data_IF_643104040614
#
_entry.id   IF_643104040614
#
_cell.length_a   1.000
_cell.length_b   1.000
_cell.length_c   1.000
_cell.angle_alpha   90.00
_cell.angle_beta   90.00
_cell.angle_gamma   90.00
#
_symmetry.space_group_name_H-M   'P 1'
#
loop_
_entity.id
_entity.type
_entity.pdbx_description
1 polymer ?
#
# COMPACT_ATOMS: atom_id res chain seq x y z
N UNK A 1 -17.15 -88.17 48.86
CA UNK A 1 -15.58 -87.97 48.43
C UNK A 1 -15.81 -86.80 47.49
N UNK A 2 -15.35 -85.72 48.86
CA UNK A 2 -15.18 -84.31 47.62
C UNK A 2 -14.29 -83.82 47.02
N UNK A 3 -14.09 -83.78 45.58
CA UNK A 3 -13.08 -83.05 44.74
C UNK A 3 -12.52 -81.54 44.81
N UNK A 4 -11.57 -81.20 44.82
CA UNK A 4 -11.28 -79.37 45.57
C UNK A 4 -11.41 -79.08 44.02
N UNK A 5 -12.06 -77.83 44.44
CA UNK A 5 -12.53 -76.35 43.46
C UNK A 5 -11.08 -75.75 43.23
N UNK A 6 -10.60 -75.52 41.95
CA UNK A 6 -10.03 -74.73 41.53
C UNK A 6 -10.64 -73.30 41.08
N UNK A 7 -9.22 -72.45 42.33
CA UNK A 7 -10.20 -71.09 41.67
C UNK A 7 -9.32 -70.45 40.49
N UNK A 8 -9.84 -70.30 39.79
CA UNK A 8 -9.30 -68.98 38.56
C UNK A 8 -8.38 -67.74 39.46
N UNK A 9 -7.49 -67.55 38.87
CA UNK A 9 -6.60 -65.84 38.81
C UNK A 9 -7.09 -64.69 38.27
N UNK A 10 -7.93 -63.96 39.19
CA UNK A 10 -8.28 -62.80 38.35
C UNK A 10 -7.08 -62.25 37.42
N UNK A 11 -6.67 -61.88 36.43
CA UNK A 11 -6.26 -61.54 35.63
C UNK A 11 -5.94 -59.83 36.12
N UNK A 12 -4.95 -59.13 36.93
CA UNK A 12 -4.93 -57.41 37.00
C UNK A 12 -5.10 -57.25 35.62
N UNK A 13 -6.23 -56.46 34.73
CA UNK A 13 -6.12 -55.18 33.74
C UNK A 13 -5.06 -54.24 34.30
N UNK A 14 -3.98 -53.95 34.04
CA UNK A 14 -3.62 -52.81 33.71
C UNK A 14 -4.19 -51.34 33.31
N UNK A 15 -4.79 -50.70 34.07
CA UNK A 15 -5.33 -49.05 32.97
C UNK A 15 -3.88 -48.69 33.02
N UNK A 16 -3.73 -48.37 32.14
CA UNK A 16 -2.75 -47.24 31.53
C UNK A 16 -3.37 -46.08 31.31
N UNK A 17 -3.33 -45.38 32.31
CA UNK A 17 -3.29 -43.75 32.68
C UNK A 17 -3.04 -43.01 31.52
N UNK A 18 -3.56 -42.77 30.18
CA UNK A 18 -2.36 -41.91 29.63
C UNK A 18 -2.94 -40.29 30.47
N UNK A 19 -1.94 -39.80 30.82
CA UNK A 19 -1.47 -38.76 31.02
C UNK A 19 -1.69 -37.68 30.06
N UNK A 20 -2.23 -37.23 29.05
CA UNK A 20 -2.46 -36.27 28.43
C UNK A 20 -1.55 -34.39 28.87
N UNK A 21 -0.51 -34.73 29.14
CA UNK A 21 0.66 -33.65 28.71
C UNK A 21 0.21 -32.46 28.30
N UNK A 22 -0.56 -31.34 28.92
CA UNK A 22 -0.86 -30.15 28.17
C UNK A 22 0.20 -29.30 27.69
N UNK A 23 0.87 -29.96 26.70
CA UNK A 23 1.84 -28.82 25.91
C UNK A 23 1.04 -27.36 25.98
N UNK A 24 1.80 -26.26 26.67
CA UNK A 24 1.71 -25.68 26.62
C UNK A 24 1.87 -25.01 24.98
N UNK A 25 0.61 -24.57 24.21
CA UNK A 25 0.50 -23.80 23.03
C UNK A 25 1.39 -22.49 23.55
N UNK A 26 2.35 -22.18 23.80
CA UNK A 26 3.07 -20.99 23.55
C UNK A 26 2.76 -20.28 22.09
N UNK A 27 1.94 -19.26 22.34
CA UNK A 27 1.68 -18.42 21.57
C UNK A 27 2.78 -17.86 20.90
N UNK A 28 3.56 -18.39 19.87
CA UNK A 28 4.74 -18.13 19.22
C UNK A 28 4.64 -16.37 18.98
N UNK A 29 5.24 -15.75 19.90
CA UNK A 29 5.45 -14.28 19.52
C UNK A 29 5.53 -14.43 17.97
N UNK A 30 4.39 -13.65 17.35
CA UNK A 30 4.23 -13.00 15.83
C UNK A 30 5.03 -12.35 16.25
N UNK A 31 6.41 -12.37 15.85
CA UNK A 31 7.56 -11.59 15.71
C UNK A 31 7.20 -11.17 14.56
N UNK A 32 6.48 -10.03 13.87
CA UNK A 32 6.20 -9.79 12.32
C UNK A 32 7.17 -10.24 11.63
N UNK A 33 6.94 -10.83 10.58
CA UNK A 33 7.92 -11.64 9.72
C UNK A 33 8.90 -10.50 9.65
N UNK A 34 10.04 -10.73 10.36
CA UNK A 34 11.23 -9.78 9.71
C UNK A 34 12.13 -9.63 8.20
N UNK A 35 11.65 -10.87 7.39
CA UNK A 35 11.50 -10.70 5.89
C UNK A 35 10.87 -10.21 5.52
N UNK A 36 11.24 -8.48 5.29
CA UNK A 36 11.02 -7.71 4.01
C UNK A 36 11.21 -8.69 2.72
N UNK A 37 10.09 -8.16 1.69
CA UNK A 37 10.19 -8.78 0.48
C UNK A 37 11.24 -7.68 -0.37
N UNK A 38 12.41 -7.80 -0.78
CA UNK A 38 12.67 -7.03 -1.22
C UNK A 38 12.86 -6.56 -2.96
N UNK A 39 12.51 -5.82 -2.71
CA UNK A 39 11.82 -5.20 -3.69
C UNK A 39 12.24 -4.81 -4.91
N UNK A 40 13.65 -4.55 -5.06
CA UNK A 40 14.70 -4.77 -6.26
C UNK A 40 15.13 -6.13 -6.51
N UNK A 41 14.80 -6.79 -6.01
CA UNK A 41 15.40 -8.40 -6.35
C UNK A 41 14.25 -9.08 -7.11
N UNK A 42 14.67 -10.19 -7.71
CA UNK A 42 14.45 -10.50 -8.96
C UNK A 42 12.45 -10.99 -9.18
N UNK A 43 12.18 -11.14 -8.06
CA UNK A 43 10.53 -10.97 -8.40
C UNK A 43 10.05 -10.01 -9.37
N UNK A 44 10.37 -8.76 -8.68
CA UNK A 44 9.59 -7.27 -8.68
C UNK A 44 10.41 -6.64 -9.62
N UNK A 45 11.96 -6.15 -8.86
CA UNK A 45 12.99 -5.45 -10.05
C UNK A 45 12.24 -4.20 -10.27
N UNK A 46 12.04 -3.19 -9.06
CA UNK A 46 10.85 -2.02 -8.95
C UNK A 46 11.77 -1.10 -10.03
N UNK A 47 12.80 -0.43 -9.58
CA UNK A 47 13.61 0.43 -10.08
C UNK A 47 13.67 -0.04 -11.78
N UNK A 48 13.44 -1.27 -12.30
CA UNK A 48 14.00 -1.65 -13.39
C UNK A 48 12.51 -2.19 -14.35
N UNK A 49 11.98 -2.57 -13.51
CA UNK A 49 10.86 -2.97 -14.63
C UNK A 49 9.86 -1.76 -14.91
N UNK A 50 9.31 -1.69 -15.91
CA UNK A 50 8.49 -0.24 -16.46
C UNK A 50 7.27 -0.85 -16.06
N UNK A 51 7.00 0.38 -15.33
CA UNK A 51 5.32 0.19 -14.85
C UNK A 51 4.03 0.10 -15.62
N UNK A 52 3.03 -0.54 -15.82
CA UNK A 52 2.04 -0.27 -16.91
C UNK A 52 0.66 0.39 -15.80
N UNK A 53 0.05 1.17 -16.43
CA UNK A 53 -1.26 1.51 -15.94
C UNK A 53 -1.50 2.76 -16.64
N UNK A 54 -2.73 3.51 -15.92
CA UNK A 54 -3.25 4.39 -16.04
C UNK A 54 -2.41 5.78 -16.25
N UNK A 55 -1.82 6.22 -15.68
CA UNK A 55 -0.63 7.13 -15.78
C UNK A 55 0.19 7.03 -16.89
N UNK A 56 1.00 5.43 -17.66
CA UNK A 56 1.60 5.56 -17.90
C UNK A 56 1.05 5.59 -19.78
N UNK A 57 -0.10 5.02 -20.03
CA UNK A 57 -0.74 5.54 -20.71
C UNK A 57 -1.32 6.80 -21.56
N UNK A 58 -1.51 7.67 -19.97
CA UNK A 58 -1.63 8.98 -20.12
C UNK A 58 -0.52 10.08 -20.90
N UNK A 59 0.92 9.54 -20.29
CA UNK A 59 2.22 9.98 -20.36
C UNK A 59 2.39 9.91 -21.89
N UNK A 60 2.21 8.56 -22.31
CA UNK A 60 2.48 8.33 -23.56
C UNK A 60 1.62 8.84 -24.50
N UNK A 61 0.23 9.45 -24.42
CA UNK A 61 -0.89 10.11 -25.34
C UNK A 61 -0.40 11.76 -24.96
N UNK A 62 0.01 11.84 -24.03
CA UNK A 62 0.47 13.53 -23.79
C UNK A 62 1.89 14.07 -24.85
N UNK A 63 2.43 12.48 -24.85
CA UNK A 63 4.21 12.94 -25.53
C UNK A 63 4.04 12.52 -26.75
N UNK A 64 2.35 11.56 -27.36
CA UNK A 64 2.04 11.63 -28.76
C UNK A 64 1.78 12.74 -29.09
N UNK A 65 1.14 14.01 -28.48
CA UNK A 65 0.02 15.21 -28.93
C UNK A 65 -1.32 14.91 -28.98
N UNK A 66 -1.66 13.61 -27.92
CA UNK A 66 -3.18 13.20 -28.33
C UNK A 66 -3.84 13.87 -27.60
N UNK A 67 -3.13 14.01 -26.34
CA UNK A 67 -4.01 14.63 -25.17
C UNK A 67 -3.22 16.35 -24.75
N UNK A 68 -3.95 16.96 -24.54
CA UNK A 68 -3.74 18.23 -24.14
C UNK A 68 -4.13 18.65 -22.43
N UNK A 69 -3.20 19.20 -21.80
CA UNK A 69 -3.91 19.28 -20.11
C UNK A 69 -4.05 21.38 -20.34
N UNK A 70 -5.05 21.30 -19.71
CA UNK A 70 -5.40 22.69 -19.01
C UNK A 70 -4.59 22.97 -18.16
N UNK A 71 -4.04 24.09 -17.48
CA UNK A 71 -3.73 24.73 -16.81
C UNK A 71 -4.66 25.87 -16.18
N UNK A 72 -5.08 25.88 -14.66
CA UNK A 72 -5.23 27.51 -14.27
C UNK A 72 -4.90 27.40 -13.28
N UNK A 73 -5.08 29.04 -13.09
CA UNK A 73 -4.10 29.63 -11.61
C UNK A 73 -4.15 29.12 -10.10
N UNK A 74 -5.42 28.26 -10.13
CA UNK A 74 -6.03 28.25 -8.86
C UNK A 74 -5.26 26.42 -8.30
N UNK A 75 -6.13 25.99 -9.73
CA UNK A 75 -5.40 24.39 -9.42
C UNK A 75 -3.97 23.87 -10.04
N UNK A 76 -3.83 24.56 -10.92
CA UNK A 76 -2.67 24.20 -12.08
C UNK A 76 -3.79 23.35 -12.74
N UNK A 77 -2.90 22.17 -13.22
CA UNK A 77 -3.23 20.98 -14.05
C UNK A 77 -4.58 19.81 -13.06
N UNK A 78 -4.58 19.77 -11.81
CA UNK A 78 -5.24 19.06 -11.17
C UNK A 78 -6.72 19.05 -12.14
N UNK A 79 -7.33 19.60 -12.45
CA UNK A 79 -8.60 19.28 -12.83
C UNK A 79 -8.84 18.62 -14.26
N UNK A 80 -8.09 19.41 -15.11
CA UNK A 80 -7.79 18.63 -16.61
C UNK A 80 -7.24 16.93 -16.33
N UNK A 81 -6.38 16.92 -14.92
CA UNK A 81 -5.54 15.68 -14.77
C UNK A 81 -6.44 15.06 -14.28
N UNK A 82 -7.40 15.16 -13.20
CA UNK A 82 -8.59 14.45 -13.33
C UNK A 82 -9.41 13.16 -13.85
N UNK A 83 -9.70 14.84 -14.99
CA UNK A 83 -10.97 14.32 -15.94
C UNK A 83 -9.71 13.39 -16.74
N UNK A 84 -8.99 13.71 -17.18
CA UNK A 84 -8.00 12.87 -17.93
C UNK A 84 -7.86 11.16 -17.73
N UNK A 85 -7.35 11.06 -15.95
CA UNK A 85 -7.53 10.09 -15.75
C UNK A 85 -8.98 9.63 -15.28
N UNK A 86 -10.03 9.93 -15.37
CA UNK A 86 -11.53 9.34 -15.25
C UNK A 86 -11.44 9.35 -13.33
N UNK A 87 -11.08 10.36 -12.81
CA UNK A 87 -10.90 10.18 -11.22
C UNK A 87 -12.22 11.45 -11.30
N UNK A 88 -13.29 11.29 -10.44
CA UNK A 88 -14.30 12.13 -10.21
C UNK A 88 -13.88 12.76 -8.99
N UNK A 89 -14.14 13.96 -8.88
CA UNK A 89 -13.98 15.52 -8.64
C UNK A 89 -14.74 15.02 -6.81
N UNK A 90 -16.16 14.27 -7.18
CA UNK A 90 -16.48 13.93 -5.98
C UNK A 90 -15.84 12.81 -4.77
N UNK A 91 -15.15 12.23 -5.35
CA UNK A 91 -14.24 11.41 -4.66
C UNK A 91 -13.38 11.73 -3.51
N UNK A 92 -13.07 13.32 -3.68
CA UNK A 92 -12.57 14.37 -2.59
C UNK A 92 -12.53 13.73 -1.03
N UNK A 93 -11.06 13.31 -0.91
CA UNK A 93 -11.46 13.14 0.93
C UNK A 93 -9.59 14.14 1.11
N UNK A 94 -10.42 14.82 2.11
CA UNK A 94 -9.56 15.56 3.03
C UNK A 94 -8.25 15.11 3.97
N UNK A 95 -7.40 15.12 4.06
CA UNK A 95 -5.70 14.36 4.68
C UNK A 95 -5.11 15.86 5.44
N UNK A 96 -5.41 15.60 6.75
CA UNK A 96 -4.43 16.63 7.71
C UNK A 96 -3.26 16.17 8.48
N UNK A 97 -3.14 14.82 7.95
CA UNK A 97 -1.85 14.54 8.29
C UNK A 97 -0.82 14.85 7.54
N UNK A 98 0.65 15.18 8.29
CA UNK A 98 1.54 15.23 7.48
C UNK A 98 2.66 14.40 7.14
N UNK A 99 1.82 13.27 6.62
CA UNK A 99 2.50 12.33 6.13
C UNK A 99 3.22 12.31 4.45
N UNK A 100 3.19 12.94 4.11
CA UNK A 100 3.38 13.38 2.30
C UNK A 100 4.81 14.00 2.69
N UNK A 101 5.81 14.39 1.55
CA UNK A 101 6.69 14.84 0.95
C UNK A 101 6.16 16.36 1.27
N UNK A 102 5.17 16.74 1.16
CA UNK A 102 4.70 18.00 1.38
C UNK A 102 4.16 18.44 2.59
N UNK A 103 4.60 17.52 3.60
CA UNK A 103 4.47 18.16 5.28
C UNK A 103 4.52 18.95 5.52
N UNK A 104 5.25 20.17 5.30
CA UNK A 104 5.39 21.29 5.38
C UNK A 104 4.24 22.69 4.85
N UNK A 105 3.63 22.29 3.75
CA UNK A 105 2.82 22.66 3.52
C UNK A 105 1.12 22.24 3.80
N UNK A 106 0.68 20.49 4.51
CA UNK A 106 -0.15 20.60 5.25
C UNK A 106 -0.90 21.02 6.55
N UNK A 107 -1.76 21.37 7.14
CA UNK A 107 -1.70 21.76 8.16
C UNK A 107 -3.74 21.63 8.36
N UNK A 108 -4.52 21.88 9.38
CA UNK A 108 -5.49 21.42 9.54
C UNK A 108 -6.58 22.94 8.60
N UNK A 109 -5.95 23.60 8.12
CA UNK A 109 -5.82 25.27 7.64
C UNK A 109 -6.40 25.25 5.90
N UNK A 110 -4.88 24.16 5.78
CA UNK A 110 -4.79 23.69 4.35
C UNK A 110 -4.57 22.04 4.53
N UNK A 111 -5.50 21.26 4.17
CA UNK A 111 -5.50 19.74 4.15
C UNK A 111 -4.81 19.40 2.56
N UNK A 112 -4.30 17.92 2.21
CA UNK A 112 -3.82 17.80 1.51
C UNK A 112 -5.38 17.07 0.76
N UNK A 113 -6.08 17.44 -0.40
CA UNK A 113 -7.06 16.38 -1.13
C UNK A 113 -6.50 15.23 -1.81
N UNK A 114 -7.10 14.56 -1.54
CA UNK A 114 -6.72 13.03 -2.16
C UNK A 114 -7.94 12.61 -2.94
N UNK A 115 -7.96 12.79 -4.30
CA UNK A 115 -9.25 12.02 -4.84
C UNK A 115 -8.73 11.02 -5.62
N UNK A 116 -9.70 9.63 -5.89
CA UNK A 116 -9.22 8.27 -6.30
C UNK A 116 -10.40 7.86 -7.42
N UNK A 117 -9.78 6.72 -7.93
CA UNK A 117 -11.17 6.16 -8.32
C UNK A 117 -9.72 4.57 -8.23
N UNK A 118 -10.93 3.67 -8.93
CA UNK A 118 -10.00 1.54 -8.72
C UNK A 118 -8.61 1.91 -9.09
N UNK A 119 -8.39 2.53 -9.75
CA UNK A 119 -6.77 2.67 -10.47
C UNK A 119 -5.73 3.47 -9.79
N UNK A 120 -6.43 4.83 -9.55
CA UNK A 120 -5.48 5.81 -9.17
C UNK A 120 -5.70 6.75 -7.80
N UNK A 121 -4.86 6.97 -7.48
CA UNK A 121 -4.66 8.22 -6.45
C UNK A 121 -3.84 10.00 -7.00
N UNK A 122 -4.50 10.78 -6.64
CA UNK A 122 -4.25 12.12 -6.89
C UNK A 122 -4.03 12.55 -5.73
N UNK A 123 -2.98 13.44 -5.31
CA UNK A 123 -3.08 14.33 -4.24
C UNK A 123 -2.80 15.68 -4.32
N UNK A 124 -2.90 16.70 -3.73
CA UNK A 124 -3.27 17.71 -4.02
C UNK A 124 -3.05 18.61 -2.98
N UNK A 125 -2.02 19.15 -2.83
CA UNK A 125 -2.07 20.10 -1.61
C UNK A 125 -2.28 22.01 -1.95
N UNK A 126 -3.12 22.75 -1.83
CA UNK A 126 -3.40 23.93 -1.68
C UNK A 126 -1.65 25.03 -1.47
N UNK A 127 -1.43 25.43 -3.51
CA UNK A 127 -0.52 26.20 -3.48
C UNK A 127 0.87 25.50 -3.16
N UNK A 128 0.82 24.18 -3.22
CA UNK A 128 1.85 23.64 -3.92
C UNK A 128 2.24 22.94 -5.15
N UNK A 129 3.64 23.77 -5.98
CA UNK A 129 3.82 23.22 -6.95
C UNK A 129 4.06 21.78 -7.27
N UNK A 130 3.11 21.15 -6.78
CA UNK A 130 3.50 19.47 -7.07
C UNK A 130 2.22 18.82 -6.78
N UNK A 131 1.91 17.92 -7.88
CA UNK A 131 1.01 16.99 -7.46
C UNK A 131 1.76 15.68 -7.71
N UNK A 132 0.98 14.74 -6.83
CA UNK A 132 0.97 13.07 -6.30
C UNK A 132 0.21 12.61 -6.57
N UNK A 133 1.03 10.91 -7.06
CA UNK A 133 0.36 10.43 -7.56
C UNK A 133 0.90 8.93 -7.46
N UNK A 134 -0.61 8.04 -7.26
CA UNK A 134 -0.08 6.94 -6.83
C UNK A 134 -0.94 5.95 -7.55
N UNK A 135 -0.54 5.01 -8.58
CA UNK A 135 -1.68 3.48 -8.75
C UNK A 135 -0.95 1.88 -8.42
N UNK A 136 -2.17 1.22 -8.73
CA UNK A 136 -1.49 -0.46 -8.47
C UNK A 136 -1.21 -0.94 -9.71
N UNK A 137 0.25 -1.39 -9.72
CA UNK A 137 1.10 -2.24 -11.06
C UNK A 137 0.92 -3.70 -10.46
N UNK A 138 -0.27 -4.40 -11.70
CA UNK A 138 -0.32 -6.21 -10.99
C UNK A 138 1.68 -6.80 -10.60
N UNK A 139 2.72 -6.35 -10.91
CA UNK A 139 3.77 -6.70 -10.81
C UNK A 139 4.51 -5.97 -9.69
N UNK A 140 4.64 -4.70 -9.32
CA UNK A 140 5.20 -3.57 -8.97
C UNK A 140 4.70 -2.91 -7.41
N UNK A 141 3.15 -3.26 -7.64
CA UNK A 141 2.45 -2.98 -6.60
C UNK A 141 2.25 -1.32 -6.75
N UNK A 142 2.49 -0.69 -5.51
CA UNK A 142 2.21 0.75 -5.38
C UNK A 142 3.41 1.14 -6.24
N UNK A 143 3.06 1.93 -6.79
CA UNK A 143 3.79 2.87 -7.93
C UNK A 143 3.16 4.15 -8.01
N UNK A 144 4.82 5.09 -7.95
CA UNK A 144 4.58 6.74 -6.88
C UNK A 144 4.90 7.31 -8.62
N UNK A 145 4.03 8.76 -8.76
CA UNK A 145 4.63 9.77 -9.23
C UNK A 145 4.43 10.93 -8.78
N UNK A 146 5.17 11.98 -9.37
CA UNK A 146 4.68 13.44 -9.16
C UNK A 146 4.54 14.19 -10.94
N UNK A 147 4.27 15.24 -10.59
CA UNK A 147 4.42 16.12 -11.77
C UNK A 147 4.30 17.40 -10.92
N UNK A 148 4.97 18.39 -12.25
CA UNK A 148 5.45 19.48 -11.81
C UNK A 148 4.21 20.06 -11.54
N UNK A 149 3.17 21.24 -11.02
CA UNK A 149 1.50 21.44 -11.32
C UNK A 149 1.97 23.09 -11.59
N UNK A 150 3.23 23.83 -11.63
CA UNK A 150 3.44 25.48 -12.67
C UNK A 150 3.58 24.91 -14.19
N UNK A 151 2.90 25.90 -14.49
CA UNK A 151 2.12 25.96 -16.20
C UNK A 151 3.85 25.78 -16.59
N UNK A 152 4.06 24.54 -17.23
CA UNK A 152 5.10 24.47 -18.24
C UNK A 152 4.25 24.13 -19.71
N UNK A 153 5.30 23.95 -20.78
CA UNK A 153 4.84 23.39 -22.09
C UNK A 153 5.10 22.15 -22.18
N UNK A 154 5.81 21.38 -21.58
CA UNK A 154 6.09 19.91 -21.52
C UNK A 154 5.50 19.41 -20.40
N UNK A 155 4.27 18.79 -20.01
CA UNK A 155 3.68 18.07 -18.58
C UNK A 155 4.44 16.82 -18.80
N UNK A 156 4.91 16.17 -17.89
CA UNK A 156 5.43 14.45 -17.36
C UNK A 156 5.38 14.14 -15.78
N UNK A 157 5.08 13.41 -15.80
CA UNK A 157 5.09 12.57 -14.87
C UNK A 157 6.21 11.94 -14.82
N UNK A 158 6.94 11.99 -13.60
CA UNK A 158 7.73 11.70 -12.70
C UNK A 158 7.84 10.91 -11.67
N UNK A 159 8.11 8.97 -12.15
CA UNK A 159 8.35 8.53 -11.01
C UNK A 159 9.35 8.74 -10.01
N UNK A 160 8.99 8.14 -8.91
CA UNK A 160 10.22 8.58 -7.52
C UNK A 160 9.42 7.34 -6.73
N UNK A 161 10.63 6.79 -5.95
CA UNK A 161 11.04 5.74 -5.25
C UNK A 161 11.15 6.34 -3.63
N UNK A 162 11.20 7.87 -3.84
CA UNK A 162 11.10 8.89 -2.17
C UNK A 162 10.00 8.07 -1.51
N UNK A 163 8.87 7.48 -2.27
CA UNK A 163 7.49 6.91 -1.71
C UNK A 163 7.58 5.48 -0.73
N UNK A 164 8.94 5.22 -1.21
CA UNK A 164 8.96 3.51 -0.92
C UNK A 164 9.23 4.08 0.54
N UNK A 165 10.01 4.38 0.92
CA UNK A 165 10.37 4.92 2.49
C UNK A 165 9.17 4.25 3.49
N UNK A 166 8.32 4.35 2.86
CA UNK A 166 6.94 4.55 3.79
C UNK A 166 6.16 3.26 3.24
N UNK A 167 5.93 3.16 2.18
CA UNK A 167 5.68 2.11 1.19
C UNK A 167 5.58 1.02 1.05
N UNK A 168 6.91 0.95 0.99
CA UNK A 168 7.25 -0.58 1.30
C UNK A 168 8.69 -0.60 2.65
N UNK A 169 7.53 -0.43 3.58
CA UNK A 169 8.92 -0.60 4.96
C UNK A 169 8.07 -2.17 5.61
N UNK A 170 8.18 -2.15 6.66
CA UNK A 170 7.59 -3.61 7.54
C UNK A 170 6.09 -3.69 7.45
N UNK A 171 5.49 -2.27 7.44
CA UNK A 171 4.10 -2.46 7.47
C UNK A 171 3.28 -2.75 6.31
N UNK A 172 4.17 -3.50 4.64
CA UNK A 172 4.06 -3.63 3.93
C UNK A 172 4.36 -5.30 3.32
N UNK A 173 5.62 -5.31 4.72
CA UNK A 173 6.38 -6.68 4.52
C UNK A 173 7.55 -6.36 3.28
N UNK A 174 7.89 -4.88 3.11
CA UNK A 174 8.74 -4.70 2.01
C UNK A 174 8.51 -4.62 0.52
N UNK A 175 6.99 -5.18 0.45
CA UNK A 175 6.21 -4.94 -1.06
C UNK A 175 6.12 -3.97 -0.94
N UNK A 176 5.89 -2.83 -2.26
CA UNK A 176 5.48 -1.24 -2.56
C UNK A 176 3.56 -1.34 -2.49
N UNK A 177 3.53 -0.86 -1.83
CA UNK A 177 1.98 -0.79 -1.52
C UNK A 177 1.44 0.71 -0.45
N UNK A 178 0.17 0.12 -0.93
CA UNK A 178 -0.75 1.50 -0.09
C UNK A 178 -0.85 1.37 1.16
N UNK A 179 -0.56 2.31 2.08
CA UNK A 179 -0.94 1.78 3.72
C UNK A 179 -1.65 3.18 3.96
N UNK A 180 -3.11 2.91 4.19
CA UNK A 180 -4.58 4.08 4.98
C UNK A 180 -3.75 4.02 6.32
N UNK A 181 -3.39 5.00 7.13
CA UNK A 181 -3.64 5.56 8.38
C UNK A 181 -4.38 6.12 8.79
N UNK A 182 -4.99 5.95 10.17
CA UNK A 182 -5.38 7.26 10.72
C UNK A 182 -4.36 7.41 11.61
N UNK A 183 -4.14 9.05 11.86
CA UNK A 183 -3.10 9.78 12.83
C UNK A 183 -4.13 11.04 13.32
N UNK A 184 -3.97 11.04 14.40
CA UNK A 184 -3.81 12.41 14.87
C UNK A 184 -3.47 13.34 14.70
N UNK A 185 -4.13 14.44 14.57
CA UNK A 185 -3.91 16.09 13.72
C UNK A 185 -2.94 16.52 14.92
N UNK A 186 -1.62 17.03 14.40
CA UNK A 186 -0.61 17.60 15.73
C UNK A 186 -1.02 18.94 15.54
#
# INVERSE_FOLDING_TARGET
MKGPRRLCPWGAVALWALTVIPVPLSAADFQGSTHLVPFEEDNIQYGKTAAMGPIQRLQERLEAGQVTLGWDERFGYLRSLLDALRVPESSQMLVFSKTSFQRDRISPANPRAIYFNDDVYVGYVPGSPVLEFSMVDPRLGGVFYTLDNRQTNRVRFVRTDNCLECHAGAKTMGVPGHLIRSFATD
#
